data_IF_010452135847
#
_entry.id   IF_010452135847
#
_cell.length_a   1.000
_cell.length_b   1.000
_cell.length_c   1.000
_cell.angle_alpha   90.00
_cell.angle_beta   90.00
_cell.angle_gamma   90.00
#
_symmetry.space_group_name_H-M   'P 1'
#
loop_
_entity.id
_entity.type
_entity.pdbx_description
1 polymer ?
#
# COMPACT_ATOMS: atom_id res chain seq x y z
N UNK A 1 21.34 -2.24 -4.26
CA UNK A 1 20.15 -2.40 -4.15
C UNK A 1 19.12 -3.07 -3.77
N UNK A 2 18.82 -3.23 -2.50
CA UNK A 2 17.80 -4.28 -2.45
C UNK A 2 16.86 -4.67 -3.46
N UNK A 3 17.03 -6.38 -3.83
CA UNK A 3 15.81 -7.00 -4.60
C UNK A 3 14.98 -6.54 -4.81
N UNK A 4 13.59 -5.32 -5.92
CA UNK A 4 12.66 -6.15 -5.63
C UNK A 4 11.94 -7.68 -6.01
N UNK A 5 11.10 -8.15 -4.77
CA UNK A 5 10.51 -8.90 -4.81
C UNK A 5 8.88 -9.07 -5.82
N UNK A 6 7.94 -8.19 -5.20
CA UNK A 6 7.06 -7.86 -5.91
C UNK A 6 7.20 -6.52 -6.48
N UNK A 7 6.19 -5.92 -7.68
CA UNK A 7 5.54 -4.70 -7.62
C UNK A 7 4.35 -4.77 -8.83
N UNK A 8 3.59 -3.54 -8.36
CA UNK A 8 2.33 -3.17 -9.39
C UNK A 8 1.58 -2.47 -9.00
N UNK A 9 0.37 -2.41 -9.35
CA UNK A 9 -0.54 -1.29 -9.36
C UNK A 9 -1.70 -1.98 -8.72
N UNK A 10 -2.04 -0.93 -7.48
CA UNK A 10 -2.94 -1.33 -6.35
C UNK A 10 -3.95 -0.21 -5.76
N UNK A 11 -4.64 -0.31 -5.28
CA UNK A 11 -5.87 0.55 -4.77
C UNK A 11 -5.04 0.83 -3.56
N UNK A 12 -5.17 2.14 -2.88
CA UNK A 12 -4.21 2.24 -1.67
C UNK A 12 -6.05 2.95 -1.31
N UNK A 13 -6.25 2.32 -0.20
CA UNK A 13 -7.73 3.27 0.43
C UNK A 13 -7.45 3.05 2.06
N UNK A 14 -7.66 4.46 2.21
CA UNK A 14 -7.89 5.14 3.31
C UNK A 14 -9.02 6.12 3.60
N UNK A 15 -8.53 6.78 5.07
CA UNK A 15 -9.07 7.92 5.46
C UNK A 15 -8.54 9.25 5.46
N UNK A 16 -9.20 10.40 5.51
CA UNK A 16 -8.96 11.68 5.40
C UNK A 16 -9.44 12.16 6.82
N UNK A 17 -8.82 13.27 6.92
CA UNK A 17 -9.20 13.52 8.86
C UNK A 17 -10.37 14.15 8.63
N UNK A 18 -11.48 14.22 7.72
CA UNK A 18 -12.44 14.76 7.48
C UNK A 18 -13.64 13.55 7.86
N UNK A 19 -13.46 12.19 8.23
CA UNK A 19 -14.01 11.13 8.16
C UNK A 19 -13.77 10.05 6.63
N UNK A 20 -13.90 11.43 5.49
CA UNK A 20 -14.13 10.99 4.35
C UNK A 20 -13.03 10.09 4.27
N UNK A 21 -13.61 8.44 2.85
CA UNK A 21 -12.86 7.72 2.62
C UNK A 21 -12.07 8.28 1.31
N UNK A 22 -11.27 7.45 0.73
CA UNK A 22 -10.19 8.12 -0.73
C UNK A 22 -9.80 6.55 -1.26
N UNK A 23 -10.03 6.38 -2.30
CA UNK A 23 -9.34 5.36 -2.82
C UNK A 23 -8.44 6.29 -4.05
N UNK A 24 -7.24 5.86 -4.29
CA UNK A 24 -6.25 6.15 -4.61
C UNK A 24 -5.44 5.20 -5.59
N UNK A 25 -5.13 5.06 -7.03
CA UNK A 25 -4.46 3.77 -7.26
C UNK A 25 -3.13 4.30 -7.08
N UNK A 26 -1.63 3.30 -6.71
CA UNK A 26 -1.10 3.46 -6.58
C UNK A 26 0.05 2.43 -7.35
N UNK A 27 1.48 3.07 -7.21
CA UNK A 27 2.45 1.19 -7.96
C UNK A 27 3.28 1.30 -6.16
N UNK A 28 2.67 -0.13 -6.13
CA UNK A 28 3.53 -0.67 -4.83
C UNK A 28 4.94 -1.08 -5.34
N UNK A 29 6.13 -1.36 -4.35
CA UNK A 29 6.87 -1.99 -4.50
C UNK A 29 7.28 -2.80 -3.20
N UNK A 30 7.26 -4.32 -3.39
CA UNK A 30 7.72 -5.19 -1.95
C UNK A 30 9.02 -5.60 -2.30
N UNK A 31 10.25 -4.76 -1.34
CA UNK A 31 11.15 -5.67 -1.79
C UNK A 31 11.20 -6.30 -0.28
N UNK A 32 12.56 -6.95 -0.14
CA UNK A 32 12.78 -8.03 1.66
C UNK A 32 12.08 -6.98 2.68
N UNK A 33 12.30 -6.38 2.82
CA UNK A 33 12.07 -5.23 4.14
C UNK A 33 11.10 -4.48 4.47
N UNK A 34 10.77 -3.96 2.69
CA UNK A 34 10.17 -2.32 2.67
C UNK A 34 8.80 -2.66 1.76
N UNK A 35 7.58 -2.15 2.41
CA UNK A 35 6.74 -1.76 1.51
C UNK A 35 6.31 -0.58 0.85
N UNK A 36 6.91 0.23 -0.14
CA UNK A 36 7.06 1.25 -0.61
C UNK A 36 5.95 1.83 -1.40
N UNK A 37 5.32 3.03 -1.82
CA UNK A 37 4.44 3.22 -2.94
C UNK A 37 4.31 4.24 -3.78
N UNK A 38 4.21 4.53 -4.80
CA UNK A 38 4.27 6.04 -5.57
C UNK A 38 3.38 6.34 -6.38
N UNK A 39 3.26 7.30 -7.08
CA UNK A 39 2.49 7.60 -8.08
C UNK A 39 2.30 7.28 -9.33
N UNK A 40 3.48 6.63 -9.57
CA UNK A 40 3.77 6.13 -10.86
C UNK A 40 4.89 5.11 -10.59
N UNK A 41 4.92 4.09 -11.68
CA UNK A 41 6.10 3.42 -11.88
C UNK A 41 7.26 4.09 -11.25
N UNK A 42 8.04 3.89 -10.55
CA UNK A 42 9.54 4.41 -10.30
C UNK A 42 10.36 3.93 -11.28
N UNK A 43 11.19 5.31 -11.69
CA UNK A 43 12.28 4.89 -12.65
C UNK A 43 13.48 6.37 -11.48
N UNK A 44 14.45 6.03 -12.19
CA UNK A 44 15.98 6.52 -11.75
C UNK A 44 15.82 6.77 -9.97
N UNK A 45 16.17 8.17 -9.60
CA UNK A 45 16.14 8.12 -8.38
C UNK A 45 14.91 8.12 -7.26
N UNK A 46 13.76 8.18 -8.07
CA UNK A 46 12.25 8.28 -7.41
C UNK A 46 12.29 7.84 -5.73
N UNK A 47 11.85 8.68 -4.78
CA UNK A 47 12.03 7.91 -3.54
C UNK A 47 9.87 7.71 -3.47
N UNK A 48 9.74 6.91 -2.38
CA UNK A 48 8.29 6.30 -2.22
C UNK A 48 7.72 7.45 -1.52
N UNK A 49 6.19 7.98 -1.49
CA UNK A 49 5.46 8.27 -0.87
C UNK A 49 5.32 8.62 0.41
N UNK A 50 5.20 7.17 0.92
CA UNK A 50 5.15 6.09 1.91
C UNK A 50 6.01 5.17 1.92
N UNK A 51 6.59 4.51 3.05
CA UNK A 51 6.81 3.53 3.54
C UNK A 51 6.70 2.89 4.99
N UNK A 52 6.52 1.51 4.67
CA UNK A 52 6.26 0.35 6.06
C UNK A 52 6.96 -0.52 5.44
N UNK A 53 7.83 -0.49 6.88
CA UNK A 53 9.13 -1.27 7.74
C UNK A 53 7.91 -2.31 7.75
N UNK A 54 8.75 -3.64 7.14
CA UNK A 54 8.32 -5.28 7.59
C UNK A 54 9.40 -5.68 8.55
N UNK A 55 8.88 -5.36 9.82
CA UNK A 55 9.35 -6.24 10.83
C UNK A 55 8.70 -7.15 11.81
N UNK A 56 9.35 -8.30 12.57
CA UNK A 56 8.19 -8.85 13.25
C UNK A 56 6.89 -7.90 13.97
N UNK A 57 6.65 -7.14 13.38
CA UNK A 57 5.11 -5.98 14.20
C UNK A 57 4.68 -6.06 13.25
N UNK A 58 5.07 -5.98 11.84
CA UNK A 58 4.15 -6.11 10.86
C UNK A 58 2.42 -7.22 10.98
N UNK A 59 1.77 -6.65 10.55
CA UNK A 59 0.83 -7.56 10.66
C UNK A 59 -0.19 -7.14 9.53
N UNK A 60 -0.90 -8.39 8.61
CA UNK A 60 -1.57 -8.35 7.11
C UNK A 60 -2.97 -8.81 7.62
N UNK A 61 -3.98 -8.35 8.00
CA UNK A 61 -5.36 -8.81 8.24
C UNK A 61 -5.88 -8.84 6.51
N UNK A 62 -6.66 -9.89 5.90
CA UNK A 62 -7.51 -9.67 5.07
C UNK A 62 -8.96 -9.35 5.35
N UNK A 63 -9.59 -8.78 4.32
CA UNK A 63 -10.59 -7.83 4.38
C UNK A 63 -11.61 -8.15 3.95
N UNK A 64 -11.70 -8.95 2.85
CA UNK A 64 -12.24 -9.23 1.64
C UNK A 64 -12.84 -8.48 0.75
N UNK A 65 -13.62 -8.56 0.09
CA UNK A 65 -14.02 -7.82 -0.66
C UNK A 65 -15.30 -6.95 -0.29
N UNK A 66 -14.90 -5.37 -0.67
CA UNK A 66 -15.10 -4.45 -0.14
C UNK A 66 -15.84 -3.39 -1.32
N UNK A 67 -17.34 -2.56 -0.94
CA UNK A 67 -17.95 -1.92 -2.02
C UNK A 67 -17.16 -0.53 -1.17
N UNK A 68 -16.51 0.19 -2.17
CA UNK A 68 -16.27 1.28 -2.37
C UNK A 68 -16.47 2.69 -3.14
N UNK A 69 -17.62 3.55 -3.36
CA UNK A 69 -17.96 4.59 -4.21
C UNK A 69 -18.54 3.78 -5.45
N UNK A 70 -19.08 3.06 -4.99
CA UNK A 70 -19.94 1.63 -6.41
C UNK A 70 -18.40 0.92 -6.88
N UNK A 71 -17.33 0.43 -6.32
CA UNK A 71 -16.38 -0.09 -7.17
C UNK A 71 -16.12 -1.08 -6.03
N UNK A 72 -15.98 -2.60 -6.50
CA UNK A 72 -15.79 -3.95 -5.68
C UNK A 72 -14.07 -3.55 -5.38
N UNK A 73 -13.89 -3.56 -4.23
CA UNK A 73 -12.31 -3.77 -3.99
C UNK A 73 -11.80 -5.04 -3.03
N UNK A 74 -10.87 -5.40 -3.09
CA UNK A 74 -10.48 -6.33 -2.42
C UNK A 74 -9.55 -5.53 -1.43
N UNK A 75 -9.35 -5.98 -0.27
CA UNK A 75 -8.78 -5.49 0.46
C UNK A 75 -8.37 -6.10 1.85
N UNK A 76 -6.90 -5.63 1.72
CA UNK A 76 -5.37 -6.01 2.83
C UNK A 76 -5.92 -5.27 3.61
N UNK A 77 -5.68 -4.95 4.90
CA UNK A 77 -5.24 -4.00 6.03
C UNK A 77 -3.73 -4.35 6.44
N UNK A 78 -2.21 -3.39 6.12
CA UNK A 78 -1.46 -3.56 6.29
C UNK A 78 -1.02 -2.66 7.73
N UNK A 79 -0.75 -3.28 8.68
CA UNK A 79 -0.39 -2.01 9.55
C UNK A 79 0.61 -2.62 10.73
N UNK A 80 1.65 -1.85 11.45
CA UNK A 80 2.54 -2.19 12.51
C UNK A 80 1.55 -2.11 13.91
N UNK A 81 1.88 -3.25 14.67
CA UNK A 81 0.56 -3.35 16.39
C UNK A 81 1.45 -2.11 17.52
N UNK A 82 2.68 -1.47 17.11
CA UNK A 82 3.32 -0.65 17.88
C UNK A 82 2.41 0.31 17.96
#
# INVERSE_FOLDING_TARGET
MSKVVYEGWMVRHGRRKIGRSFIHMRYFVLETRVLGYYKRKPQDNMVPIKTLLIDGNCRVEDRGLKMHHGHMVYVLCVYNKK
#
